data_IF_169640472334
#
_entry.id   IF_169640472334
#
_cell.length_a   1.000
_cell.length_b   1.000
_cell.length_c   1.000
_cell.angle_alpha   90.00
_cell.angle_beta   90.00
_cell.angle_gamma   90.00
#
_symmetry.space_group_name_H-M   'P 1'
#
loop_
_entity.id
_entity.type
_entity.pdbx_description
1 polymer ?
#
# COMPACT_ATOMS: atom_id res chain seq x y z
N UNK A 1 -46.51 3.75 -20.99
CA UNK A 1 -45.81 3.13 -20.06
C UNK A 1 -44.04 2.72 -20.49
N UNK A 2 -43.23 2.68 -20.14
CA UNK A 2 -42.04 2.91 -20.07
C UNK A 2 -40.94 2.28 -21.34
N UNK A 3 -40.23 3.43 -21.92
CA UNK A 3 -38.83 2.50 -22.93
C UNK A 3 -38.41 2.98 -22.38
N UNK A 4 -36.98 3.05 -21.33
CA UNK A 4 -36.01 3.84 -21.12
C UNK A 4 -34.99 4.64 -22.39
N UNK A 5 -35.05 5.60 -22.72
CA UNK A 5 -33.77 6.49 -23.40
C UNK A 5 -32.74 6.33 -22.03
N UNK A 6 -31.99 5.36 -21.99
CA UNK A 6 -30.85 5.40 -20.75
C UNK A 6 -29.84 5.55 -21.71
N UNK A 7 -29.56 6.67 -21.71
CA UNK A 7 -27.98 7.02 -21.82
C UNK A 7 -26.78 6.43 -21.19
N UNK A 8 -26.24 4.93 -21.42
CA UNK A 8 -25.72 4.20 -21.26
C UNK A 8 -24.44 4.33 -21.66
N UNK A 9 -23.35 4.93 -21.04
CA UNK A 9 -22.43 5.62 -21.25
C UNK A 9 -21.58 4.54 -21.88
N UNK A 10 -20.57 4.05 -23.24
CA UNK A 10 -20.28 3.08 -23.96
C UNK A 10 -19.06 2.36 -22.90
N UNK A 11 -19.49 0.97 -22.91
CA UNK A 11 -18.41 0.71 -22.32
C UNK A 11 -17.06 0.13 -23.14
N UNK A 12 -15.69 1.43 -22.80
CA UNK A 12 -14.99 1.37 -23.69
C UNK A 12 -14.29 0.43 -23.29
N UNK A 13 -13.78 -0.87 -23.57
CA UNK A 13 -12.42 -1.75 -23.36
C UNK A 13 -11.42 -1.63 -24.22
N UNK A 14 -10.39 -1.45 -23.78
CA UNK A 14 -9.14 -0.99 -24.81
C UNK A 14 -8.24 -2.42 -24.69
N UNK A 15 -7.79 -2.70 -25.63
CA UNK A 15 -7.20 -3.97 -25.42
C UNK A 15 -5.83 -3.77 -26.35
N UNK A 16 -4.37 -3.78 -25.81
CA UNK A 16 -3.39 -4.07 -26.12
C UNK A 16 -2.29 -4.78 -25.44
N UNK A 17 -1.58 -5.44 -27.28
CA UNK A 17 -0.87 -6.49 -27.02
C UNK A 17 0.63 -6.23 -26.39
N UNK A 18 1.21 -6.68 -24.94
CA UNK A 18 2.15 -6.64 -24.92
C UNK A 18 3.15 -7.94 -25.50
N UNK A 19 4.38 -7.24 -25.95
CA UNK A 19 5.27 -8.27 -26.53
C UNK A 19 5.90 -9.29 -25.62
N UNK A 20 6.07 -10.25 -25.66
CA UNK A 20 6.56 -11.33 -24.96
C UNK A 20 7.81 -11.24 -24.48
N UNK A 21 8.76 -10.25 -25.15
CA UNK A 21 10.10 -10.08 -25.00
C UNK A 21 10.02 -9.25 -23.82
N UNK A 22 9.02 -8.37 -23.50
CA UNK A 22 8.54 -7.59 -21.96
C UNK A 22 8.29 -8.32 -20.46
N UNK A 23 7.90 -8.87 -21.00
CA UNK A 23 7.52 -10.37 -19.96
C UNK A 23 8.79 -10.87 -18.85
N UNK A 24 9.85 -10.90 -19.73
CA UNK A 24 11.12 -11.21 -19.33
C UNK A 24 12.26 -10.50 -18.70
N UNK A 25 11.42 -8.92 -18.78
CA UNK A 25 12.14 -7.83 -18.69
C UNK A 25 11.59 -6.99 -17.03
N UNK A 26 10.62 -7.75 -16.47
CA UNK A 26 9.89 -7.33 -15.36
C UNK A 26 9.69 -8.33 -14.72
N UNK A 27 9.90 -7.93 -13.36
CA UNK A 27 9.55 -9.26 -11.87
C UNK A 27 9.13 -8.13 -10.71
N UNK A 28 8.49 -9.03 -10.17
CA UNK A 28 8.20 -8.34 -9.01
C UNK A 28 9.02 -8.54 -7.78
N UNK A 29 8.78 -7.33 -7.15
CA UNK A 29 9.97 -7.33 -6.05
C UNK A 29 9.26 -6.38 -4.74
N UNK A 30 9.40 -7.15 -3.61
CA UNK A 30 9.25 -6.04 -2.47
C UNK A 30 9.68 -4.52 -2.18
N UNK A 31 8.85 -3.86 -2.24
CA UNK A 31 9.20 -2.78 -2.04
C UNK A 31 10.39 -2.54 -0.37
N UNK A 32 10.92 -1.44 -0.46
CA UNK A 32 11.74 -1.32 0.86
C UNK A 32 10.28 -0.82 1.99
N UNK A 33 10.57 -1.12 3.11
CA UNK A 33 9.98 -0.82 4.17
C UNK A 33 9.61 0.55 4.15
N UNK A 34 8.25 0.59 4.44
CA UNK A 34 7.68 2.38 5.08
C UNK A 34 8.17 2.40 6.19
N UNK A 35 8.01 4.18 6.73
CA UNK A 35 8.58 4.74 7.71
C UNK A 35 7.54 4.40 8.78
N UNK A 36 7.29 3.63 10.14
CA UNK A 36 6.80 3.36 11.20
C UNK A 36 5.84 3.95 11.17
N UNK A 37 4.51 4.03 11.38
CA UNK A 37 2.78 4.36 11.23
C UNK A 37 2.77 5.27 13.22
N UNK A 38 3.92 4.76 13.87
CA UNK A 38 3.65 5.59 15.05
C UNK A 38 5.49 5.51 15.72
N UNK A 39 5.43 6.15 16.64
CA UNK A 39 6.62 6.17 17.48
C UNK A 39 7.26 5.27 18.18
N UNK A 40 5.82 4.42 18.67
CA UNK A 40 5.76 3.52 19.43
C UNK A 40 4.35 2.49 19.24
N UNK A 41 4.79 1.46 19.15
CA UNK A 41 3.79 0.50 19.20
C UNK A 41 3.14 0.24 17.40
N UNK A 42 4.24 0.63 16.47
CA UNK A 42 3.77 1.50 15.38
C UNK A 42 3.32 -0.28 14.05
N UNK A 43 3.04 0.21 13.37
CA UNK A 43 3.31 -0.68 12.14
C UNK A 43 3.89 -0.24 10.70
N UNK A 44 5.13 -0.89 10.32
CA UNK A 44 5.62 -0.51 8.71
C UNK A 44 5.10 -1.71 7.64
N UNK A 45 5.04 -1.31 6.66
CA UNK A 45 4.06 -1.91 5.54
C UNK A 45 5.01 -2.26 4.54
N UNK A 46 5.10 -3.12 3.62
CA UNK A 46 6.00 -3.06 2.19
C UNK A 46 5.05 -3.64 0.84
N UNK A 47 5.10 -3.47 0.11
CA UNK A 47 3.98 -3.20 -0.89
C UNK A 47 4.95 -4.67 -2.21
N UNK A 48 3.95 -4.75 -2.92
CA UNK A 48 4.42 -5.80 -4.36
C UNK A 48 4.57 -4.37 -5.15
N UNK A 49 6.04 -3.96 -5.38
CA UNK A 49 6.05 -3.35 -7.16
C UNK A 49 6.36 -4.27 -8.60
N UNK A 50 5.94 -3.73 -9.67
CA UNK A 50 6.54 -4.42 -10.22
C UNK A 50 8.21 -3.42 -11.32
N UNK A 51 9.33 -4.06 -11.11
CA UNK A 51 10.27 -3.56 -11.69
C UNK A 51 10.73 -3.95 -12.65
N UNK A 52 10.97 -3.09 -13.33
CA UNK A 52 12.44 -3.31 -14.71
C UNK A 52 13.51 -4.28 -14.50
N UNK A 53 13.94 -5.73 -15.10
CA UNK A 53 14.92 -5.86 -15.02
C UNK A 53 16.41 -5.24 -15.56
N UNK A 54 15.73 -4.56 -16.64
CA UNK A 54 17.50 -3.68 -17.15
C UNK A 54 17.52 -2.29 -16.13
N UNK A 55 16.28 -1.63 -15.83
CA UNK A 55 16.78 -0.20 -15.84
C UNK A 55 16.45 0.07 -14.39
N UNK A 56 16.13 -1.47 -13.54
CA UNK A 56 15.53 -1.30 -12.25
C UNK A 56 14.12 -0.22 -11.65
N UNK A 57 13.71 0.16 -12.53
CA UNK A 57 12.67 1.44 -12.50
C UNK A 57 11.35 0.46 -12.13
N UNK A 58 10.63 1.29 -10.83
CA UNK A 58 9.31 1.09 -10.99
C UNK A 58 8.39 0.84 -12.38
N UNK A 59 7.45 0.34 -12.42
CA UNK A 59 6.53 0.17 -13.39
C UNK A 59 5.32 0.10 -13.17
N UNK A 60 4.19 -0.17 -14.44
CA UNK A 60 2.97 -0.83 -13.72
C UNK A 60 2.28 -1.78 -13.55
N UNK A 61 2.01 -2.23 -12.64
CA UNK A 61 1.39 -3.42 -12.22
C UNK A 61 1.07 -4.74 -13.41
N UNK A 62 0.39 -3.66 -14.47
CA UNK A 62 0.26 -4.91 -15.51
C UNK A 62 1.35 -5.22 -16.64
N UNK A 63 2.78 -4.97 -16.48
CA UNK A 63 4.12 -5.68 -16.98
C UNK A 63 4.58 -6.84 -16.52
N UNK A 64 4.10 -7.21 -15.03
CA UNK A 64 4.43 -8.00 -14.06
C UNK A 64 3.51 -9.13 -14.15
N UNK A 65 3.37 -10.63 -14.18
CA UNK A 65 2.29 -11.64 -14.04
C UNK A 65 1.58 -11.33 -12.73
N UNK A 66 0.31 -11.30 -12.77
CA UNK A 66 0.02 -10.89 -11.22
C UNK A 66 -0.58 -12.40 -10.43
N UNK A 67 0.04 -13.52 -11.42
CA UNK A 67 0.20 -14.88 -10.24
C UNK A 67 1.26 -15.22 -9.79
N UNK A 68 2.50 -14.33 -10.31
CA UNK A 68 3.52 -14.12 -9.25
C UNK A 68 3.77 -12.68 -8.53
N UNK A 69 2.88 -12.15 -8.35
CA UNK A 69 2.31 -10.89 -7.38
C UNK A 69 2.97 -11.53 -6.36
N UNK A 70 4.11 -11.21 -5.15
CA UNK A 70 4.14 -11.55 -3.77
C UNK A 70 3.09 -11.05 -2.82
N UNK A 71 2.54 -11.52 -1.56
CA UNK A 71 1.87 -11.13 -0.79
C UNK A 71 3.07 -9.99 -0.08
N UNK A 72 2.07 -8.75 -0.18
CA UNK A 72 2.30 -7.65 0.55
C UNK A 72 2.81 -7.82 2.27
N UNK A 73 3.41 -7.42 2.95
CA UNK A 73 3.82 -7.94 4.17
C UNK A 73 4.17 -6.32 5.18
N UNK A 74 3.43 -6.63 6.35
CA UNK A 74 3.03 -5.28 7.67
C UNK A 74 3.93 -6.61 8.73
N UNK A 75 4.72 -5.65 9.31
CA UNK A 75 5.28 -5.68 10.42
C UNK A 75 5.21 -4.63 11.48
N UNK A 76 5.37 -5.19 12.84
CA UNK A 76 4.94 -4.45 13.95
C UNK A 76 6.72 -3.92 14.07
N UNK A 77 6.94 -2.36 14.51
CA UNK A 77 7.82 -1.70 14.55
C UNK A 77 7.96 -0.81 15.71
N UNK A 78 8.84 -0.34 16.46
CA UNK A 78 9.43 0.14 17.82
C UNK A 78 8.43 -0.62 18.97
N UNK A 79 8.16 -1.24 19.04
CA UNK A 79 7.57 -2.66 20.27
C UNK A 79 7.65 -2.25 21.34
N UNK A 80 9.00 -1.78 21.54
CA UNK A 80 9.93 -1.86 23.01
C UNK A 80 10.21 -0.27 23.64
N UNK A 81 8.92 0.36 22.94
CA UNK A 81 8.32 2.10 23.79
C UNK A 81 6.63 1.68 24.07
N UNK A 82 6.39 2.79 25.22
CA UNK A 82 5.03 2.85 25.74
C UNK A 82 4.90 4.30 25.61
N UNK A 83 3.78 4.88 25.20
CA UNK A 83 3.58 6.38 25.05
C UNK A 83 2.43 6.43 26.43
N UNK A 84 3.18 7.02 27.62
CA UNK A 84 2.60 7.44 28.63
C UNK A 84 2.04 9.04 28.17
N UNK A 85 0.92 9.14 28.11
CA UNK A 85 -0.59 9.62 28.37
C UNK A 85 0.17 10.38 29.53
N UNK A 86 0.84 11.09 29.84
CA UNK A 86 0.63 12.04 31.13
C UNK A 86 -0.41 13.28 31.84
N UNK A 87 -0.76 13.62 31.06
CA UNK A 87 -2.04 14.48 30.87
C UNK A 87 -3.27 14.43 30.79
N UNK A 88 -4.07 13.82 31.72
CA UNK A 88 -5.13 13.43 32.41
C UNK A 88 -5.18 13.34 33.62
N UNK A 89 -4.14 13.89 34.22
CA UNK A 89 -4.21 14.98 35.75
C UNK A 89 -4.72 15.80 35.80
N UNK A 90 -5.99 16.27 35.20
CA UNK A 90 -6.90 17.11 36.25
C UNK A 90 -7.65 16.50 37.03
N UNK A 91 -7.45 16.05 37.88
CA UNK A 91 -8.24 15.79 39.09
C UNK A 91 -6.78 17.20 40.19
N UNK A 92 -7.15 18.02 40.20
CA UNK A 92 -6.58 18.83 41.70
C UNK A 92 -6.41 18.10 42.77
N UNK A 93 -5.77 17.20 42.63
CA UNK A 93 -5.18 16.59 44.23
C UNK A 93 -4.83 17.64 45.40
N UNK A 94 -5.72 18.61 45.97
CA UNK A 94 -5.72 19.15 47.27
C UNK A 94 -4.59 19.94 47.64
N UNK A 95 -4.61 21.09 48.06
CA UNK A 95 -4.42 22.03 49.26
C UNK A 95 -5.50 22.50 49.43
N UNK A 96 -5.69 22.08 50.42
CA UNK A 96 -5.27 22.52 51.71
C UNK A 96 -5.31 23.82 52.54
N UNK A 97 -6.49 24.80 53.33
CA UNK A 97 -6.34 24.88 54.93
C UNK A 97 -7.84 24.13 55.19
#
# INVERSE_FOLDING_TARGET
VLNNDENVPPQIEYEYTVPKKILGSYTWILSDWSTCSYVCQGIKKRKAECRSTEHKDVVSDDYCRPEERPQEQTQICNSHCSLQLSHLNYAPIVLTC
#
